data_IF_093280498420
#
_entry.id   IF_093280498420
#
_cell.length_a   1.000
_cell.length_b   1.000
_cell.length_c   1.000
_cell.angle_alpha   90.00
_cell.angle_beta   90.00
_cell.angle_gamma   90.00
#
_symmetry.space_group_name_H-M   'P 1'
#
loop_
_entity.id
_entity.type
_entity.pdbx_description
1 polymer ?
#
# COMPACT_ATOMS: atom_id res chain seq x y z
N UNK A 1 6.39 -5.80 15.34
CA UNK A 1 7.67 -5.20 14.38
C UNK A 1 8.03 -4.06 13.99
N UNK A 2 8.28 -3.18 15.00
CA UNK A 2 8.84 -1.35 14.21
C UNK A 2 10.33 -2.04 14.93
N UNK A 3 11.45 -1.98 13.71
CA UNK A 3 12.58 -2.18 14.57
C UNK A 3 12.82 -0.98 15.24
N UNK A 4 13.78 -0.82 15.97
CA UNK A 4 14.41 0.06 17.36
C UNK A 4 15.22 1.39 16.36
N UNK A 5 14.86 2.46 16.42
CA UNK A 5 15.93 3.64 15.97
C UNK A 5 16.99 3.28 15.29
N UNK A 6 18.02 2.56 16.10
CA UNK A 6 19.26 2.32 16.09
C UNK A 6 19.77 1.27 14.97
N UNK A 7 18.96 0.91 14.65
CA UNK A 7 18.53 -0.56 13.58
C UNK A 7 18.68 0.13 11.98
N UNK A 8 18.73 1.50 11.93
CA UNK A 8 17.83 2.50 10.61
C UNK A 8 19.62 2.33 10.18
N UNK A 9 20.49 2.43 10.34
CA UNK A 9 22.12 2.47 9.69
C UNK A 9 22.21 1.43 8.19
N UNK A 10 21.50 2.50 7.16
CA UNK A 10 21.92 2.04 5.98
C UNK A 10 23.15 1.90 5.60
N UNK A 11 23.98 0.88 5.80
CA UNK A 11 25.01 0.57 5.61
C UNK A 11 25.80 0.04 4.43
N UNK A 12 24.97 0.41 3.31
CA UNK A 12 25.11 0.14 2.40
C UNK A 12 24.17 0.66 0.93
N UNK A 13 24.81 1.12 -0.50
CA UNK A 13 23.75 2.33 -1.01
C UNK A 13 22.44 1.08 -1.73
N UNK A 14 21.86 1.59 -1.80
CA UNK A 14 20.28 1.41 -2.42
C UNK A 14 20.11 1.37 -3.24
N UNK A 15 19.69 0.74 -4.40
CA UNK A 15 18.78 1.36 -5.40
C UNK A 15 17.31 0.97 -6.22
N UNK A 16 16.52 1.69 -6.92
CA UNK A 16 15.46 1.67 -6.99
C UNK A 16 15.29 1.83 -8.60
N UNK A 17 14.37 0.77 -9.26
CA UNK A 17 14.33 1.02 -10.68
C UNK A 17 13.05 1.48 -11.17
N UNK A 18 13.15 2.34 -12.40
CA UNK A 18 12.05 3.43 -12.61
C UNK A 18 11.61 3.07 -13.77
N UNK A 19 10.19 3.37 -13.98
CA UNK A 19 9.62 3.36 -15.51
C UNK A 19 8.61 4.46 -15.85
N UNK A 20 8.46 5.25 -17.11
CA UNK A 20 7.09 6.10 -17.20
C UNK A 20 6.13 4.97 -17.96
N UNK A 21 4.98 4.83 -17.78
CA UNK A 21 4.09 4.41 -18.16
C UNK A 21 2.77 4.84 -18.37
N UNK A 22 2.49 5.61 -19.71
CA UNK A 22 1.93 6.72 -20.45
C UNK A 22 0.82 5.75 -20.07
N UNK A 23 -0.38 6.58 -19.77
CA UNK A 23 -1.68 6.28 -19.84
C UNK A 23 -2.74 7.20 -19.88
N UNK A 24 -3.99 7.22 -21.21
CA UNK A 24 -4.84 8.09 -21.06
C UNK A 24 -5.50 8.82 -19.73
N UNK A 25 -6.27 9.61 -19.27
CA UNK A 25 -7.27 9.87 -18.33
C UNK A 25 -8.25 8.77 -17.42
N UNK A 26 -8.64 8.29 -18.88
CA UNK A 26 -9.82 7.39 -18.44
C UNK A 26 -9.01 6.11 -18.02
N UNK A 27 -8.32 5.95 -18.58
CA UNK A 27 -7.08 4.84 -17.41
C UNK A 27 -6.82 4.89 -16.18
N UNK A 28 -6.46 5.89 -15.74
CA UNK A 28 -5.90 6.11 -14.28
C UNK A 28 -6.09 5.77 -13.28
N UNK A 29 -7.89 5.04 -13.22
CA UNK A 29 -8.55 4.29 -12.26
C UNK A 29 -8.06 2.87 -12.20
N UNK A 30 -8.14 2.51 -13.77
CA UNK A 30 -7.85 0.97 -13.86
C UNK A 30 -6.16 0.72 -13.73
N UNK A 31 -5.69 2.03 -13.77
CA UNK A 31 -4.11 1.64 -13.80
C UNK A 31 -4.23 1.39 -11.68
N UNK A 32 -4.11 2.07 -10.71
CA UNK A 32 -4.29 2.01 -9.58
C UNK A 32 -4.71 0.94 -9.19
N UNK A 33 -6.14 0.55 -9.68
CA UNK A 33 -6.79 -1.04 -9.45
C UNK A 33 -5.85 -2.04 -9.65
N UNK A 34 -5.43 -2.19 -10.23
CA UNK A 34 -4.27 -2.98 -11.14
C UNK A 34 -2.88 -2.97 -10.15
N UNK A 35 -2.36 -2.31 -9.10
CA UNK A 35 -1.22 -2.23 -8.61
C UNK A 35 -1.87 -2.53 -7.69
N UNK A 36 -2.96 -2.30 -6.87
CA UNK A 36 -3.32 -2.49 -5.63
C UNK A 36 -3.72 -4.01 -5.62
N UNK A 37 -4.28 -4.65 -6.94
CA UNK A 37 -4.39 -6.36 -6.74
C UNK A 37 -3.15 -6.66 -7.21
N UNK A 38 -2.02 -6.31 -7.36
CA UNK A 38 -0.71 -6.70 -7.26
C UNK A 38 -0.37 -6.77 -5.79
N UNK A 39 -0.66 -5.55 -4.95
CA UNK A 39 -0.31 -5.63 -3.32
C UNK A 39 -1.28 -6.81 -2.58
N UNK A 40 -2.38 -7.25 -3.20
CA UNK A 40 -2.60 -8.30 -2.63
C UNK A 40 -2.17 -9.72 -2.94
N UNK A 41 -1.96 -9.87 -4.16
CA UNK A 41 -0.78 -11.08 -5.10
C UNK A 41 0.12 -10.83 -3.74
N UNK A 42 0.76 -10.24 -3.88
CA UNK A 42 2.24 -9.72 -2.34
C UNK A 42 1.69 -10.37 -1.63
N UNK A 43 1.07 -9.79 -0.85
CA UNK A 43 0.57 -9.91 0.35
C UNK A 43 0.38 -11.68 0.45
N UNK A 44 -0.60 -12.01 -0.40
CA UNK A 44 -0.82 -13.50 -0.17
C UNK A 44 0.52 -14.47 -0.42
N UNK A 45 1.10 -14.04 -1.31
CA UNK A 45 3.02 -14.84 -1.79
C UNK A 45 3.84 -14.85 -0.62
N UNK A 46 3.71 -13.49 -0.20
CA UNK A 46 4.82 -12.85 1.23
C UNK A 46 4.33 -13.47 2.43
N UNK A 47 3.45 -13.79 2.90
CA UNK A 47 2.86 -14.64 4.34
C UNK A 47 3.07 -15.87 3.63
N UNK A 48 2.59 -16.47 2.42
CA UNK A 48 2.65 -17.89 2.25
C UNK A 48 4.19 -18.40 2.68
N UNK A 49 5.13 -17.68 1.54
CA UNK A 49 6.63 -18.14 2.17
C UNK A 49 7.19 -18.01 3.16
N UNK A 50 6.99 -16.42 3.67
CA UNK A 50 6.83 -15.98 5.62
C UNK A 50 6.66 -17.59 6.38
N UNK A 51 5.68 -17.96 6.02
CA UNK A 51 4.46 -19.14 6.92
C UNK A 51 5.52 -20.51 6.98
N UNK A 52 5.63 -20.93 5.30
CA UNK A 52 6.92 -22.11 5.07
C UNK A 52 7.85 -21.95 5.77
N UNK A 53 8.41 -21.07 5.40
CA UNK A 53 10.06 -20.70 6.02
C UNK A 53 10.23 -20.88 7.55
N UNK A 54 8.75 -21.09 8.19
CA UNK A 54 8.73 -21.52 9.26
C UNK A 54 9.05 -22.89 10.18
N UNK A 55 8.77 -23.65 8.87
CA UNK A 55 8.79 -25.45 9.10
C UNK A 55 10.15 -25.86 7.90
N UNK A 56 10.62 -25.04 6.74
CA UNK A 56 11.28 -25.61 6.01
C UNK A 56 12.06 -24.57 5.54
N UNK A 57 13.45 -25.67 5.41
CA UNK A 57 14.53 -24.26 4.55
C UNK A 57 13.99 -23.68 3.44
N UNK A 58 14.68 -22.46 3.04
CA UNK A 58 14.68 -21.87 2.44
C UNK A 58 14.40 -22.24 1.27
N UNK A 59 15.32 -23.26 -0.01
CA UNK A 59 14.72 -24.33 -0.79
C UNK A 59 13.41 -25.09 -0.96
N UNK A 60 13.54 -26.23 -0.07
CA UNK A 60 12.31 -26.53 0.15
C UNK A 60 10.99 -25.21 0.10
N UNK A 61 11.07 -24.26 1.24
CA UNK A 61 9.84 -23.26 0.91
C UNK A 61 9.80 -22.87 -0.23
N UNK A 62 10.35 -22.54 -1.08
CA UNK A 62 10.10 -21.92 -2.58
C UNK A 62 9.62 -23.00 -3.49
N UNK A 63 10.29 -24.42 -3.26
CA UNK A 63 9.92 -25.11 -4.14
C UNK A 63 8.62 -25.48 -3.99
N UNK A 64 7.93 -25.58 -2.67
CA UNK A 64 6.70 -25.83 -2.02
C UNK A 64 5.66 -24.66 -2.29
N UNK A 65 5.91 -23.63 -2.63
CA UNK A 65 4.99 -23.00 -2.97
C UNK A 65 4.72 -22.23 -4.10
N UNK A 66 6.09 -22.88 -5.00
CA UNK A 66 6.02 -22.89 -6.18
C UNK A 66 4.76 -23.38 -7.47
N UNK A 67 4.42 -22.68 -7.94
CA UNK A 67 3.01 -23.18 -8.64
C UNK A 67 1.61 -23.27 -8.15
N UNK A 68 1.93 -22.85 -6.57
CA UNK A 68 0.61 -22.77 -5.96
C UNK A 68 -0.40 -21.58 -6.04
N UNK A 69 -1.37 -21.32 -6.65
CA UNK A 69 -2.61 -20.37 -6.91
C UNK A 69 -2.99 -19.79 -5.54
N UNK A 70 -2.88 -18.47 -5.64
CA UNK A 70 -4.01 -17.73 -4.67
C UNK A 70 -4.93 -18.13 -3.81
N UNK A 71 -5.43 -19.15 -3.76
CA UNK A 71 -6.73 -19.60 -3.21
C UNK A 71 -6.03 -20.76 -2.39
N UNK A 72 -5.26 -21.76 -2.87
CA UNK A 72 -4.41 -22.38 -2.45
C UNK A 72 -3.40 -22.13 -1.19
N UNK A 73 -2.56 -20.80 -1.20
CA UNK A 73 -2.02 -20.32 -0.46
C UNK A 73 -3.27 -19.70 0.59
N UNK A 74 -4.06 -19.32 0.47
CA UNK A 74 -4.73 -18.69 1.47
C UNK A 74 -5.04 -20.12 2.47
N UNK A 75 -5.55 -21.13 1.85
CA UNK A 75 -6.13 -22.24 2.58
C UNK A 75 -5.25 -22.93 3.65
N UNK A 76 -4.05 -22.59 2.90
CA UNK A 76 -2.78 -23.33 3.62
C UNK A 76 -2.36 -22.60 4.88
N UNK A 77 -2.74 -21.06 4.41
CA UNK A 77 -2.13 -20.19 5.70
C UNK A 77 -3.48 -20.06 6.93
N UNK A 78 -4.79 -20.39 6.33
CA UNK A 78 -5.64 -20.82 7.15
C UNK A 78 -5.85 -21.74 8.11
N UNK A 79 -5.03 -23.22 7.74
CA UNK A 79 -4.67 -24.16 8.31
C UNK A 79 -3.68 -24.17 9.46
N UNK A 80 -2.66 -22.87 9.22
CA UNK A 80 -1.37 -22.45 10.27
C UNK A 80 -1.98 -21.61 11.03
N UNK A 81 -3.30 -21.06 11.28
CA UNK A 81 -4.01 -20.16 12.32
C UNK A 81 -3.48 -18.91 11.42
N UNK A 82 -3.54 -18.96 10.18
CA UNK A 82 -3.02 -17.16 9.42
C UNK A 82 -4.43 -16.88 9.02
N UNK A 83 -5.34 -16.07 9.44
CA UNK A 83 -6.33 -15.18 8.68
C UNK A 83 -5.80 -13.80 8.12
N UNK A 84 -5.76 -14.23 6.47
CA UNK A 84 -5.42 -12.75 5.86
C UNK A 84 -6.49 -11.91 6.22
N UNK A 85 -7.72 -12.03 6.32
CA UNK A 85 -8.42 -11.07 6.71
C UNK A 85 -8.29 -10.07 7.24
N UNK A 86 -7.48 -10.96 8.75
CA UNK A 86 -7.31 -9.92 9.85
C UNK A 86 -6.01 -9.42 10.08
N UNK A 87 -5.75 -9.52 8.91
CA UNK A 87 -4.03 -8.82 8.66
C UNK A 87 -4.69 -7.33 8.41
N UNK A 88 -3.67 -6.00 8.79
CA UNK A 88 -3.63 -4.74 8.64
C UNK A 88 -4.17 -3.83 6.95
N UNK A 89 -4.37 -3.05 6.83
CA UNK A 89 -4.77 -2.59 5.79
C UNK A 89 -4.16 -2.44 4.41
N UNK A 90 -2.99 -1.64 5.23
CA UNK A 90 -1.83 -1.44 4.11
C UNK A 90 -1.19 -2.46 4.06
N UNK A 91 -0.95 -3.65 4.44
CA UNK A 91 -0.09 -4.58 4.24
C UNK A 91 -1.08 -5.56 2.70
N UNK A 92 -2.53 -5.30 2.88
CA UNK A 92 -3.46 -6.45 1.81
C UNK A 92 -3.14 -5.09 0.75
N UNK A 93 -3.84 -3.91 0.58
CA UNK A 93 -3.81 -2.89 0.05
C UNK A 93 -2.41 -1.68 -0.20
N UNK A 94 -1.77 -1.43 -0.21
CA UNK A 94 -1.21 -0.48 0.07
C UNK A 94 -0.56 0.95 0.88
N UNK A 95 -0.44 1.26 0.75
CA UNK A 95 -0.25 2.91 1.06
C UNK A 95 -0.68 3.74 0.42
N UNK A 96 -1.71 4.44 0.67
CA UNK A 96 -2.16 6.21 -0.17
C UNK A 96 -1.52 7.13 0.43
N UNK A 97 -0.79 8.06 -1.12
CA UNK A 97 -0.35 9.68 -0.36
C UNK A 97 -0.68 10.62 -1.58
N UNK A 98 -1.84 11.30 -1.30
CA UNK A 98 -2.53 12.54 -1.82
C UNK A 98 -2.29 13.44 -0.92
N UNK A 99 -2.43 14.75 -1.78
CA UNK A 99 -2.95 16.09 -1.08
C UNK A 99 -4.03 16.72 -0.90
N UNK A 100 -4.47 16.02 0.39
CA UNK A 100 -6.02 17.03 0.63
C UNK A 100 -5.83 18.30 0.61
N UNK A 101 -7.24 19.45 0.38
CA UNK A 101 -6.92 20.62 0.36
C UNK A 101 -8.00 21.45 1.25
N UNK A 102 -7.94 22.06 2.41
CA UNK A 102 -9.37 22.86 2.93
C UNK A 102 -9.03 24.41 2.79
N UNK A 103 -10.26 24.79 3.32
CA UNK A 103 -10.12 26.34 3.40
C UNK A 103 -9.84 26.67 5.07
N UNK A 104 -9.11 27.87 5.10
CA UNK A 104 -8.96 28.31 6.25
C UNK A 104 -9.20 29.65 6.29
N UNK A 105 -10.26 30.12 7.14
CA UNK A 105 -10.45 31.50 7.31
C UNK A 105 -8.90 32.87 7.43
N UNK A 106 -8.46 33.46 6.92
CA UNK A 106 -7.56 34.04 7.11
C UNK A 106 -7.77 35.77 7.63
N UNK A 107 -7.31 36.49 8.78
CA UNK A 107 -7.55 38.12 7.90
C UNK A 107 -6.68 38.92 7.19
N UNK A 108 -7.06 39.59 6.61
CA UNK A 108 -5.95 40.47 5.30
C UNK A 108 -5.65 41.39 6.37
N UNK A 109 -4.62 41.89 7.03
CA UNK A 109 -4.95 43.19 7.54
C UNK A 109 -4.67 44.10 6.18
N UNK A 110 -4.04 44.12 5.33
CA UNK A 110 -4.15 45.78 4.55
C UNK A 110 -5.53 46.01 3.48
N UNK A 111 -6.52 45.31 3.67
CA UNK A 111 -7.46 44.99 3.42
C UNK A 111 -8.98 45.08 4.18
N UNK A 112 -8.48 44.68 5.50
CA UNK A 112 -8.63 44.60 7.17
C UNK A 112 -10.55 44.23 7.34
N UNK A 113 -10.15 42.81 6.14
CA UNK A 113 -10.96 41.82 5.88
C UNK A 113 -10.87 40.76 5.87
N UNK A 114 -11.99 39.77 5.83
CA UNK A 114 -11.79 38.18 6.24
C UNK A 114 -11.42 37.58 5.08
N UNK A 115 -10.65 36.84 4.49
CA UNK A 115 -10.39 36.35 3.23
C UNK A 115 -10.05 34.78 3.94
N UNK A 116 -10.56 33.95 2.55
CA UNK A 116 -10.68 32.59 2.71
C UNK A 116 -9.45 32.15 1.81
N UNK A 117 -8.33 31.75 2.42
CA UNK A 117 -7.74 31.03 1.77
C UNK A 117 -6.96 29.42 1.47
N UNK A 118 -6.96 28.36 0.36
CA UNK A 118 -6.25 27.54 0.34
C UNK A 118 -5.37 26.94 1.11
N UNK A 119 -5.51 25.80 1.64
CA UNK A 119 -3.96 25.19 2.44
C UNK A 119 -4.08 23.64 2.10
N UNK A 120 -2.60 23.33 1.59
CA UNK A 120 -2.89 21.59 1.02
C UNK A 120 -1.74 21.27 2.20
N UNK A 121 -2.48 19.91 2.45
CA UNK A 121 -1.11 18.90 3.03
C UNK A 121 -1.22 17.71 2.48
N UNK A 122 0.16 16.96 2.74
CA UNK A 122 0.22 16.13 2.00
C UNK A 122 -0.10 14.80 3.24
N UNK A 123 -1.32 14.01 3.16
CA UNK A 123 -2.32 13.02 3.46
C UNK A 123 -1.25 11.43 2.64
N UNK A 124 -1.30 11.04 4.09
CA UNK A 124 -0.94 9.49 4.13
C UNK A 124 -2.16 8.73 4.51
N UNK A 125 -2.48 7.81 3.53
CA UNK A 125 -3.35 6.73 3.79
C UNK A 125 -3.03 5.50 4.21
N UNK A 126 -3.40 4.70 4.95
CA UNK A 126 -3.46 3.75 5.64
C UNK A 126 -4.16 2.68 5.44
N UNK A 127 -5.58 2.89 5.42
CA UNK A 127 -6.58 2.74 5.33
C UNK A 127 -7.42 2.35 3.94
N UNK A 128 -6.57 2.07 3.01
CA UNK A 128 -7.28 2.37 1.19
C UNK A 128 -8.29 1.51 1.83
N UNK A 129 -9.41 2.23 0.71
CA UNK A 129 -10.65 1.06 0.22
C UNK A 129 -10.49 0.70 -1.02
N UNK A 130 -10.95 -0.28 -1.55
CA UNK A 130 -10.47 -1.25 -3.00
C UNK A 130 -11.01 0.30 -3.93
N UNK A 131 -9.71 0.69 -4.68
CA UNK A 131 -9.72 1.45 -5.51
C UNK A 131 -11.40 0.95 -6.72
N UNK A 132 -12.02 2.44 -6.89
CA UNK A 132 -12.89 2.11 -7.64
C UNK A 132 -13.06 3.98 -8.08
N UNK A 133 -13.49 4.05 -9.50
CA UNK A 133 -13.50 5.10 -10.04
C UNK A 133 -14.11 6.33 -9.27
N UNK A 134 -15.33 6.12 -8.29
CA UNK A 134 -15.77 6.58 -7.03
C UNK A 134 -15.00 7.20 -6.06
N UNK A 135 -13.51 6.12 -6.12
CA UNK A 135 -12.64 6.55 -4.81
C UNK A 135 -11.99 7.80 -5.65
N UNK A 136 -11.28 7.72 -6.46
CA UNK A 136 -10.55 9.01 -7.13
C UNK A 136 -11.89 10.51 -7.29
N UNK A 137 -12.84 10.14 -7.89
CA UNK A 137 -14.19 11.90 -7.58
C UNK A 137 -13.89 12.33 -6.16
N UNK A 138 -13.50 11.09 -4.93
CA UNK A 138 -13.69 11.86 -3.80
C UNK A 138 -12.65 12.34 -3.16
N UNK A 139 -11.59 12.23 -4.23
CA UNK A 139 -9.65 12.60 -3.59
C UNK A 139 -9.59 13.88 -3.21
#
# INVERSE_FOLDING_TARGET
DKLSDNERNIVFPISFDSRIIPIDDASISDYFKWRQDECWRNCINGYGIWALKKEYDNEEANEKIKGLKSNEIHDMLFERGINLNDVDTWKKRGIGVYKKSWEIEGFNPKKQEKTVSTRSEVFVDYELDIFSPEFFEKL
#
